data_IF_715361842343
#
_entry.id   IF_715361842343
#
_cell.length_a   1.000
_cell.length_b   1.000
_cell.length_c   1.000
_cell.angle_alpha   90.00
_cell.angle_beta   90.00
_cell.angle_gamma   90.00
#
_symmetry.space_group_name_H-M   'P 1'
#
loop_
_entity.id
_entity.type
_entity.pdbx_description
1 polymer ?
#
# COMPACT_ATOMS: atom_id res chain seq x y z
N UNK A 1 -2.33 -0.14 29.54
CA UNK A 1 -1.78 -0.20 28.40
C UNK A 1 -2.86 0.39 27.50
N UNK A 2 -2.90 1.76 26.92
CA UNK A 2 -4.05 2.00 26.01
C UNK A 2 -3.28 3.29 25.28
N UNK A 3 -2.53 2.76 24.34
CA UNK A 3 -1.96 4.23 23.46
C UNK A 3 -2.36 3.93 22.47
N UNK A 4 -3.92 4.23 21.86
CA UNK A 4 -4.34 4.88 20.52
C UNK A 4 -3.74 6.37 20.64
N UNK A 5 -3.12 6.66 19.69
CA UNK A 5 -2.40 8.28 20.01
C UNK A 5 -3.08 8.74 18.51
N UNK A 6 -3.91 9.52 18.84
CA UNK A 6 -4.75 10.30 17.31
C UNK A 6 -5.46 9.89 16.72
N UNK A 7 -6.58 10.57 16.02
CA UNK A 7 -7.38 9.90 15.29
C UNK A 7 -6.91 9.38 13.75
N UNK A 8 -7.84 8.67 13.16
CA UNK A 8 -7.15 8.24 11.73
C UNK A 8 -6.35 9.69 10.88
N UNK A 9 -4.97 8.94 9.90
CA UNK A 9 -4.57 9.93 9.14
C UNK A 9 -4.88 10.32 8.14
N UNK A 10 -6.12 8.78 7.45
CA UNK A 10 -6.81 9.23 5.95
C UNK A 10 -8.10 8.18 6.41
N UNK A 11 -9.17 8.52 5.61
CA UNK A 11 -10.37 8.20 5.66
C UNK A 11 -10.98 8.47 4.42
N UNK A 12 -11.52 7.12 3.40
CA UNK A 12 -12.76 7.55 2.46
C UNK A 12 -13.08 6.11 1.98
N UNK A 13 -13.87 6.31 0.62
CA UNK A 13 -14.61 4.78 -0.07
C UNK A 13 -13.60 4.53 -0.74
N UNK A 14 -13.54 3.23 -0.91
CA UNK A 14 -13.14 1.98 -2.21
C UNK A 14 -13.80 2.59 -3.26
N UNK A 15 -15.39 2.64 -2.67
CA UNK A 15 -16.14 2.40 -4.38
C UNK A 15 -15.64 0.96 -4.85
N UNK A 16 -15.81 0.13 -4.02
CA UNK A 16 -16.08 -1.59 -4.38
C UNK A 16 -16.84 -1.77 -3.00
N UNK A 17 -16.79 -3.34 -3.79
CA UNK A 17 -17.61 -4.29 -1.76
C UNK A 17 -16.68 -3.97 -0.58
N UNK A 18 -15.24 -3.86 -0.67
CA UNK A 18 -14.95 -3.33 0.71
C UNK A 18 -15.22 -2.28 1.82
N UNK A 19 -16.18 -1.28 1.07
CA UNK A 19 -17.19 0.05 1.63
C UNK A 19 -15.74 0.95 1.99
N UNK A 20 -16.11 1.33 2.99
CA UNK A 20 -14.75 2.61 3.42
C UNK A 20 -13.47 1.95 3.99
N UNK A 21 -12.60 2.54 3.98
CA UNK A 21 -11.09 2.45 4.48
C UNK A 21 -10.88 3.87 5.36
N UNK A 22 -10.06 2.90 6.12
CA UNK A 22 -9.51 3.75 7.26
C UNK A 22 -7.80 3.71 7.41
N UNK A 23 -6.99 4.64 7.45
CA UNK A 23 -5.65 4.65 7.83
C UNK A 23 -4.83 5.21 8.61
N UNK A 24 -4.24 3.81 9.54
CA UNK A 24 -3.76 4.74 10.64
C UNK A 24 -1.98 4.72 10.85
N UNK A 25 -1.44 4.78 11.56
CA UNK A 25 -0.11 5.13 11.70
C UNK A 25 0.21 4.07 12.30
N UNK A 26 1.08 3.24 11.95
CA UNK A 26 1.37 2.04 12.60
C UNK A 26 2.32 2.27 13.93
N UNK A 27 2.36 1.30 15.00
CA UNK A 27 3.37 1.17 15.63
C UNK A 27 4.90 0.20 15.42
N UNK A 28 3.98 -0.84 14.73
CA UNK A 28 5.42 -1.47 13.63
C UNK A 28 6.17 -1.38 12.81
N UNK A 29 6.99 -0.80 12.78
CA UNK A 29 7.25 -0.67 11.44
C UNK A 29 8.02 -1.98 10.45
N UNK A 30 7.82 -1.34 9.09
CA UNK A 30 8.52 -2.77 8.17
C UNK A 30 10.07 -2.09 8.33
N UNK A 31 10.87 -2.94 8.39
CA UNK A 31 12.14 -2.61 8.45
C UNK A 31 12.98 -3.31 6.80
N UNK A 32 13.94 -2.50 6.14
CA UNK A 32 14.39 -2.59 5.45
C UNK A 32 15.89 -1.83 5.10
N UNK A 33 16.83 -2.90 5.19
CA UNK A 33 17.99 -2.77 4.66
C UNK A 33 18.77 -1.94 6.69
N UNK A 34 18.01 -2.90 7.34
CA UNK A 34 18.32 -2.21 8.86
C UNK A 34 17.22 -1.09 9.39
N UNK A 35 17.06 -0.33 8.25
CA UNK A 35 16.39 0.61 8.74
C UNK A 35 14.89 0.42 9.11
N UNK A 36 14.11 1.35 10.19
CA UNK A 36 12.30 1.05 10.21
C UNK A 36 11.92 2.50 9.42
N UNK A 37 10.79 1.56 9.13
CA UNK A 37 10.51 2.56 7.83
C UNK A 37 9.46 3.15 8.78
N UNK A 38 8.79 4.46 8.76
CA UNK A 38 7.44 4.95 9.05
C UNK A 38 6.10 4.41 8.23
N UNK A 39 5.25 3.51 9.19
CA UNK A 39 4.29 2.34 8.78
C UNK A 39 2.97 3.06 9.10
N UNK A 40 2.32 2.43 8.04
CA UNK A 40 0.61 2.64 8.25
C UNK A 40 -0.07 1.04 8.07
N UNK A 41 -1.19 1.43 8.50
CA UNK A 41 -2.14 0.29 8.54
C UNK A 41 -2.90 0.81 7.79
N UNK A 42 -4.23 0.26 6.92
CA UNK A 42 -5.17 0.29 6.21
C UNK A 42 -5.57 -0.69 6.37
N UNK A 43 -7.13 -0.14 7.32
CA UNK A 43 -8.67 -1.28 7.56
C UNK A 43 -9.39 -0.89 6.46
N UNK A 44 -10.43 -2.32 5.96
CA UNK A 44 -11.60 -1.86 5.61
C UNK A 44 -12.67 -2.31 6.06
N UNK A 45 -13.93 -1.38 6.22
CA UNK A 45 -15.01 -1.61 7.02
C UNK A 45 -15.61 -3.16 6.40
N UNK A 46 -15.43 -3.73 5.20
CA UNK A 46 -16.25 -5.15 4.66
C UNK A 46 -15.51 -6.07 5.01
N UNK A 47 -14.07 -6.15 5.39
CA UNK A 47 -13.52 -7.25 4.88
C UNK A 47 -12.05 -7.17 5.99
N UNK A 48 -11.68 -8.42 6.50
CA UNK A 48 -10.50 -8.58 7.25
C UNK A 48 -9.34 -8.21 6.89
N UNK A 49 -9.12 -7.73 5.57
CA UNK A 49 -8.32 -7.36 4.51
C UNK A 49 -7.56 -6.17 5.90
N UNK A 50 -6.11 -6.57 6.35
CA UNK A 50 -5.36 -5.13 6.59
C UNK A 50 -3.96 -5.17 6.24
N UNK A 51 -3.58 -4.06 5.99
CA UNK A 51 -2.61 -4.08 4.56
C UNK A 51 -1.82 -2.91 5.15
N UNK A 52 -0.30 -2.74 5.52
CA UNK A 52 0.84 -2.47 5.70
C UNK A 52 1.80 -1.58 4.93
N UNK A 53 1.49 -0.57 4.84
CA UNK A 53 2.47 0.63 3.92
C UNK A 53 3.78 0.66 4.97
N UNK A 54 4.85 0.88 4.62
CA UNK A 54 5.95 1.13 4.77
C UNK A 54 6.63 2.57 3.79
N UNK A 55 6.84 3.07 4.34
CA UNK A 55 7.80 4.67 3.11
C UNK A 55 8.98 4.40 3.37
N UNK A 56 9.60 3.84 2.02
CA UNK A 56 11.21 4.18 1.86
C UNK A 56 11.60 6.24 1.09
N UNK A 57 11.90 6.62 1.99
CA UNK A 57 12.68 7.89 1.58
C UNK A 57 13.35 7.77 1.47
N UNK A 58 15.00 6.49 1.18
CA UNK A 58 16.06 7.07 1.12
C UNK A 58 16.61 7.59 -0.28
N UNK A 59 15.51 7.04 -1.29
CA UNK A 59 15.91 8.09 -2.69
C UNK A 59 15.75 9.30 -2.44
N UNK A 60 15.96 10.56 -3.34
CA UNK A 60 15.94 11.77 -2.89
C UNK A 60 14.80 11.99 -4.40
N UNK A 61 14.97 11.31 -5.36
CA UNK A 61 14.39 11.44 -6.67
C UNK A 61 12.71 10.98 -6.65
N UNK A 62 12.98 9.72 -5.49
CA UNK A 62 11.55 8.61 -5.93
C UNK A 62 11.44 7.93 -4.51
N UNK A 63 10.31 8.06 -3.91
CA UNK A 63 9.61 7.60 -2.67
C UNK A 63 8.97 6.46 -3.12
N UNK A 64 9.36 5.61 -2.27
CA UNK A 64 8.94 3.85 -2.34
C UNK A 64 7.68 4.16 -1.05
N UNK A 65 6.59 2.98 -1.43
CA UNK A 65 5.62 2.51 -0.63
C UNK A 65 5.50 1.20 -0.97
N UNK A 66 5.82 0.48 0.29
CA UNK A 66 6.29 -0.72 0.15
C UNK A 66 4.78 -1.34 0.90
N UNK A 67 4.23 -2.45 0.54
CA UNK A 67 2.72 -2.33 0.61
C UNK A 67 2.81 -3.88 0.92
N UNK A 68 2.26 -4.53 1.88
CA UNK A 68 2.06 -5.76 2.65
C UNK A 68 0.87 -5.97 2.94
N UNK A 69 0.62 -7.03 2.50
CA UNK A 69 -0.38 -8.08 3.19
C UNK A 69 -0.34 -9.44 3.32
N UNK A 70 -0.94 -10.23 3.99
CA UNK A 70 -0.89 -11.56 3.95
C UNK A 70 -0.86 -12.63 2.36
N UNK A 71 -1.27 -11.89 1.54
CA UNK A 71 -2.15 -12.49 0.08
C UNK A 71 -0.42 -11.77 -0.91
N UNK A 72 -0.26 -10.37 -0.70
CA UNK A 72 0.51 -9.80 -1.95
C UNK A 72 1.58 -8.71 -1.05
N UNK A 73 3.02 -8.77 -1.53
CA UNK A 73 3.58 -7.11 -1.35
C UNK A 73 4.23 -6.80 -2.59
N UNK A 74 4.08 -5.49 -2.93
CA UNK A 74 4.07 -4.75 -3.91
C UNK A 74 4.75 -3.54 -3.39
N UNK A 75 5.43 -2.66 -4.40
CA UNK A 75 5.59 -1.15 -4.16
C UNK A 75 4.87 0.01 -5.06
N UNK A 76 4.58 1.08 -4.89
CA UNK A 76 3.86 1.99 -5.22
C UNK A 76 5.07 2.82 -5.44
N UNK A 77 6.23 3.56 -6.87
CA UNK A 77 6.78 4.42 -6.73
C UNK A 77 6.41 5.80 -7.11
N UNK A 78 6.56 6.95 -6.33
CA UNK A 78 6.37 7.75 -6.46
C UNK A 78 7.76 9.20 -6.94
N UNK A 79 7.64 9.01 -7.93
CA UNK A 79 8.75 10.22 -8.62
C UNK A 79 7.88 11.51 -9.18
N UNK A 80 8.90 12.80 -10.10
CA UNK A 80 8.03 13.85 -10.68
C UNK A 80 7.62 13.47 -11.93
N UNK A 81 7.77 12.28 -12.49
CA UNK A 81 6.45 11.73 -13.62
C UNK A 81 5.32 11.57 -13.33
N UNK A 82 4.45 10.29 -12.06
CA UNK A 82 3.88 9.77 -11.67
C UNK A 82 3.96 9.01 -10.79
N UNK A 83 2.80 8.15 -10.21
CA UNK A 83 2.63 7.55 -8.80
C UNK A 83 1.93 6.09 -9.50
N UNK A 84 2.35 5.10 -9.65
CA UNK A 84 2.14 3.97 -10.05
C UNK A 84 2.75 2.65 -9.18
N UNK A 85 1.91 1.79 -9.64
CA UNK A 85 2.40 0.24 -9.05
C UNK A 85 3.85 -0.32 -10.22
N UNK A 86 4.72 -0.97 -9.03
CA UNK A 86 5.61 -1.66 -9.39
C UNK A 86 6.05 -3.24 -8.58
N UNK A 87 6.32 -4.35 -9.22
CA UNK A 87 7.24 -5.34 -8.37
C UNK A 87 8.58 -4.91 -7.69
N UNK A 88 7.77 -5.43 -6.36
CA UNK A 88 8.83 -5.06 -5.73
C UNK A 88 9.97 -5.28 -5.84
N UNK A 89 11.04 -4.20 -5.87
CA UNK A 89 12.31 -4.24 -6.15
C UNK A 89 12.99 -5.25 -5.30
N UNK A 90 14.33 -5.62 -5.90
CA UNK A 90 15.29 -6.97 -5.68
C UNK A 90 15.67 -6.81 -4.33
N UNK A 91 16.33 -5.51 -4.19
CA UNK A 91 16.91 -4.87 -3.08
C UNK A 91 16.05 -5.41 -1.53
N UNK A 92 15.29 -5.98 -1.63
CA UNK A 92 14.05 -5.68 0.03
C UNK A 92 14.09 -7.62 -0.28
N UNK A 93 14.42 -7.95 -0.98
CA UNK A 93 14.40 -9.91 -0.85
C UNK A 93 15.60 -10.03 0.39
N UNK A 94 16.14 -10.01 0.37
CA UNK A 94 17.06 -10.00 1.81
C UNK A 94 16.53 -9.32 3.11
N UNK A 95 15.34 -8.59 2.94
CA UNK A 95 14.57 -8.64 4.22
C UNK A 95 13.33 -9.08 4.22
N UNK A 96 13.11 -10.51 3.14
CA UNK A 96 12.00 -11.62 3.41
C UNK A 96 10.77 -10.94 1.99
N UNK A 97 10.85 -9.82 1.75
CA UNK A 97 10.23 -9.12 1.30
C UNK A 97 9.92 -9.43 -0.28
N UNK A 98 9.02 -10.03 -1.00
CA UNK A 98 8.86 -10.06 -2.31
C UNK A 98 7.57 -10.26 -3.16
N UNK A 99 7.55 -9.84 -4.26
CA UNK A 99 6.31 -10.25 -4.81
C UNK A 99 5.46 -10.82 -5.37
N UNK A 100 4.74 -11.88 -4.85
CA UNK A 100 3.65 -13.28 -5.28
C UNK A 100 3.46 -13.36 -6.81
N UNK A 101 3.68 -13.69 -7.97
CA UNK A 101 3.36 -13.77 -8.97
C UNK A 101 1.66 -14.90 -9.03
N UNK A 102 1.76 -15.67 -8.06
CA UNK A 102 0.68 -16.20 -8.04
C UNK A 102 -0.60 -15.59 -7.21
N UNK A 103 -0.18 -14.45 -6.57
CA UNK A 103 -1.50 -13.62 -5.85
C UNK A 103 -1.42 -12.70 -6.71
N UNK A 104 -0.87 -11.90 -7.99
CA UNK A 104 -0.78 -10.88 -8.51
C UNK A 104 -1.97 -10.92 -10.00
N UNK A 105 -3.10 -9.74 -9.65
CA UNK A 105 -3.77 -9.82 -10.84
C UNK A 105 -2.85 -8.74 -11.75
N UNK A 106 -2.05 -9.65 -13.04
CA UNK A 106 -1.61 -9.17 -14.40
C UNK A 106 -1.97 -8.16 -14.76
N UNK A 107 -3.47 -8.31 -14.96
CA UNK A 107 -4.19 -7.14 -16.06
C UNK A 107 -4.19 -5.69 -15.19
N UNK A 108 -4.47 -5.72 -13.67
CA UNK A 108 -4.57 -4.38 -12.59
C UNK A 108 -3.46 -4.05 -12.15
N UNK A 109 -2.26 -4.84 -12.32
CA UNK A 109 -0.88 -3.95 -12.34
C UNK A 109 -0.82 -3.52 -13.56
N UNK A 110 -1.06 -4.23 -14.58
CA UNK A 110 -0.94 -3.37 -15.86
C UNK A 110 -1.39 -2.19 -16.00
N UNK A 111 -2.72 -2.10 -15.61
CA UNK A 111 -3.44 -0.69 -15.47
C UNK A 111 -3.03 -0.01 -14.33
N UNK A 112 -2.30 0.08 -13.29
CA UNK A 112 -2.01 0.63 -12.21
C UNK A 112 0.11 0.84 -12.27
N UNK A 113 0.25 0.61 -13.43
CA UNK A 113 1.56 1.29 -13.90
C UNK A 113 2.28 2.59 -13.41
N UNK A 114 0.88 3.47 -14.09
CA UNK A 114 0.69 4.75 -13.93
C UNK A 114 -0.99 5.08 -13.84
N UNK A 115 -1.13 5.30 -12.46
CA UNK A 115 -2.42 5.71 -11.57
C UNK A 115 -2.62 7.26 -11.62
N UNK A 116 -1.61 8.17 -11.44
CA UNK A 116 -1.53 9.63 -11.79
C UNK A 116 -0.31 10.05 -12.20
N UNK A 117 -0.35 11.06 -12.95
CA UNK A 117 1.20 11.73 -13.48
C UNK A 117 1.61 13.40 -12.53
N UNK A 118 2.42 13.75 -12.30
CA UNK A 118 3.09 14.39 -11.50
C UNK A 118 2.74 14.67 -9.81
N UNK A 119 2.64 13.71 -9.36
CA UNK A 119 2.11 13.43 -7.90
C UNK A 119 3.26 13.74 -7.30
N UNK A 120 4.21 14.56 -7.53
CA UNK A 120 4.79 16.00 -6.60
C UNK A 120 3.87 17.09 -5.99
N UNK A 121 2.91 16.69 -6.81
CA UNK A 121 1.51 17.98 -6.37
C UNK A 121 0.73 17.40 -5.21
N UNK A 122 0.94 15.74 -5.18
CA UNK A 122 0.29 15.03 -3.86
C UNK A 122 1.04 14.79 -2.94
N UNK A 123 0.31 15.01 -1.38
CA UNK A 123 1.14 14.97 -0.45
C UNK A 123 1.27 13.23 0.01
N UNK A 124 1.78 13.18 0.83
CA UNK A 124 2.06 11.47 1.28
C UNK A 124 0.80 10.84 1.63
N UNK A 125 -0.28 11.79 2.34
CA UNK A 125 -1.76 11.40 2.75
C UNK A 125 -2.33 10.96 1.77
N UNK A 126 -2.23 12.13 0.55
CA UNK A 126 -2.97 11.58 -0.68
C UNK A 126 -2.51 10.37 -1.65
N UNK A 127 -1.18 9.88 -1.47
CA UNK A 127 -0.63 8.91 -2.15
C UNK A 127 -1.22 7.19 -1.12
N UNK A 128 -1.08 7.42 0.28
CA UNK A 128 -1.63 6.69 1.13
C UNK A 128 -3.32 6.30 0.44
N UNK A 129 -3.83 7.27 0.50
CA UNK A 129 -5.55 7.25 -0.17
C UNK A 129 -5.40 6.90 -1.50
N UNK A 130 -4.18 6.87 -2.23
CA UNK A 130 -4.92 6.27 -3.64
C UNK A 130 -4.29 4.91 -3.38
N UNK A 131 -2.74 4.05 -2.63
CA UNK A 131 -3.26 2.78 -2.32
C UNK A 131 -4.37 1.92 -1.87
N UNK A 132 -4.84 2.96 -1.07
CA UNK A 132 -5.99 2.25 0.16
C UNK A 132 -7.39 1.46 -1.02
N UNK A 133 -6.88 2.85 -2.08
CA UNK A 133 -8.48 2.06 -3.30
C UNK A 133 -7.74 1.28 -4.17
N UNK A 134 -6.50 1.58 -4.62
CA UNK A 134 -6.12 0.61 -5.54
C UNK A 134 -5.40 -0.93 -5.51
N UNK A 135 -4.58 -0.97 -4.72
CA UNK A 135 -4.02 -2.12 -3.95
C UNK A 135 -4.86 -3.09 -3.60
N UNK A 136 -6.08 -3.21 -3.42
CA UNK A 136 -7.00 -4.30 -3.68
C UNK A 136 -7.17 -4.74 -4.40
N UNK A 137 -7.34 -4.46 -5.82
CA UNK A 137 -7.80 -4.41 -7.22
C UNK A 137 -6.46 -5.76 -7.16
N UNK A 138 -5.25 -5.33 -6.89
CA UNK A 138 -3.98 -5.98 -7.44
C UNK A 138 -4.24 -7.77 -6.99
N UNK A 139 -4.76 -8.30 -5.92
CA UNK A 139 -5.32 -9.44 -5.16
C UNK A 139 -6.30 -10.09 -6.17
N UNK A 140 -5.65 -11.02 -6.99
CA UNK A 140 -6.57 -11.88 -7.74
C UNK A 140 -7.62 -12.76 -6.59
N UNK A 141 -8.97 -12.83 -7.39
CA UNK A 141 -10.04 -12.70 -6.78
C UNK A 141 -10.22 -11.95 -5.86
N UNK A 142 -10.28 -10.66 -5.56
CA UNK A 142 -9.81 -9.96 -4.47
C UNK A 142 -11.56 -9.67 -4.29
N UNK A 143 -12.45 -9.46 -4.69
CA UNK A 143 -13.60 -9.78 -4.69
C UNK A 143 -14.24 -10.70 -3.87
N UNK A 144 -13.59 -12.07 -4.14
CA UNK A 144 -14.23 -13.33 -3.47
C UNK A 144 -13.09 -13.54 -2.25
N UNK A 145 -11.86 -13.21 -2.17
CA UNK A 145 -11.12 -13.19 -0.63
C UNK A 145 -11.74 -11.88 0.25
N UNK A 146 -11.88 -10.89 0.02
CA UNK A 146 -12.73 -10.20 0.56
C UNK A 146 -14.12 -9.63 0.81
N UNK A 147 -14.62 -10.56 0.12
CA UNK A 147 -16.09 -10.84 0.61
C UNK A 147 -16.26 -11.31 1.75
N UNK A 148 -17.18 -11.12 2.72
CA UNK A 148 -17.76 -11.88 4.22
C UNK A 148 -17.05 -10.79 4.79
N UNK A 149 -17.79 -9.71 5.74
CA UNK A 149 -18.25 -9.66 6.81
C UNK A 149 -19.40 -9.10 7.44
#
# INVERSE_FOLDING_TARGET
MSGLAKGPVAEGKTYCCLGNYVVDKAINPIRVDGRNLETYVVNYENSDLSVRIGIDRSDKNCKRYIVVSDDLEIEYQSNKKFFGVRLLDKKYLDDGLSTSELSLDRPQYYHQKIITQYPERKSEIGCLKLISVYFPKLVKNYEKVFAFK
#
